data_IF_729603290860
#
_entry.id   IF_729603290860
#
_cell.length_a   1.000
_cell.length_b   1.000
_cell.length_c   1.000
_cell.angle_alpha   90.00
_cell.angle_beta   90.00
_cell.angle_gamma   90.00
#
_symmetry.space_group_name_H-M   'P 1'
#
loop_
_entity.id
_entity.type
_entity.pdbx_description
1 polymer ?
#
# COMPACT_ATOMS: atom_id res chain seq x y z
N UNK A 1 15.15 -24.40 -12.13
CA UNK A 1 14.84 -23.98 -13.59
C UNK A 1 14.96 -25.11 -15.06
N UNK A 2 15.67 -26.67 -14.85
CA UNK A 2 15.95 -27.39 -15.71
C UNK A 2 14.83 -28.07 -15.66
N UNK A 3 13.66 -27.98 -15.11
CA UNK A 3 12.54 -28.61 -15.01
C UNK A 3 12.12 -28.78 -16.40
N UNK A 4 11.78 -26.99 -16.81
CA UNK A 4 10.56 -26.86 -17.48
C UNK A 4 11.33 -26.94 -18.88
N UNK A 5 12.66 -26.93 -19.37
CA UNK A 5 13.84 -26.98 -20.32
C UNK A 5 13.39 -28.60 -21.25
N UNK A 6 13.65 -29.64 -20.22
CA UNK A 6 13.76 -30.91 -20.42
C UNK A 6 12.40 -31.45 -20.68
N UNK A 7 10.98 -30.92 -20.32
CA UNK A 7 9.90 -30.84 -21.33
C UNK A 7 9.17 -30.63 -22.09
N UNK A 8 10.06 -29.62 -22.44
CA UNK A 8 9.76 -28.91 -23.97
C UNK A 8 10.62 -29.73 -24.93
N UNK A 9 11.73 -30.53 -24.91
CA UNK A 9 12.07 -31.27 -25.35
C UNK A 9 11.46 -32.88 -26.06
N UNK A 10 11.42 -33.16 -24.51
CA UNK A 10 10.49 -34.44 -24.28
C UNK A 10 8.47 -34.12 -25.18
N UNK A 11 8.31 -32.85 -25.40
CA UNK A 11 7.39 -32.87 -25.93
C UNK A 11 7.29 -33.19 -27.40
N UNK A 12 8.47 -32.78 -28.14
CA UNK A 12 8.54 -32.72 -29.18
C UNK A 12 8.40 -34.07 -29.86
N UNK A 13 9.09 -34.87 -28.80
CA UNK A 13 9.62 -36.66 -29.17
C UNK A 13 8.30 -37.68 -29.33
N UNK A 14 7.49 -37.11 -28.62
CA UNK A 14 6.15 -37.52 -28.78
C UNK A 14 5.42 -36.60 -29.97
N UNK A 15 5.87 -36.24 -30.63
CA UNK A 15 4.69 -35.88 -31.62
C UNK A 15 5.62 -36.57 -33.02
N UNK A 16 6.63 -37.18 -32.74
CA UNK A 16 7.14 -37.52 -33.51
C UNK A 16 7.27 -39.65 -33.66
N UNK A 17 6.01 -39.96 -32.52
CA UNK A 17 5.69 -41.13 -32.33
C UNK A 17 6.74 -42.26 -31.75
N UNK A 18 8.00 -41.51 -31.01
CA UNK A 18 8.71 -42.16 -30.71
C UNK A 18 8.51 -42.45 -28.88
N UNK A 19 7.74 -42.19 -28.00
CA UNK A 19 7.47 -42.05 -26.89
C UNK A 19 5.89 -42.24 -26.28
N UNK A 20 5.56 -42.99 -25.30
CA UNK A 20 4.12 -43.42 -24.99
C UNK A 20 3.89 -42.10 -23.84
N UNK A 21 3.29 -41.15 -24.48
CA UNK A 21 2.66 -39.87 -23.84
C UNK A 21 2.10 -40.49 -22.39
N UNK A 22 1.63 -41.52 -22.38
CA UNK A 22 1.38 -42.10 -20.76
C UNK A 22 1.99 -42.03 -19.69
N UNK A 23 3.28 -42.74 -20.63
CA UNK A 23 4.43 -43.08 -19.38
C UNK A 23 5.09 -41.76 -19.30
N UNK A 24 5.54 -40.82 -19.63
CA UNK A 24 5.87 -39.52 -19.55
C UNK A 24 4.92 -38.88 -18.80
N UNK A 25 3.80 -38.61 -18.88
CA UNK A 25 2.84 -38.41 -18.19
C UNK A 25 2.77 -38.90 -16.39
N UNK A 26 3.47 -40.19 -16.72
CA UNK A 26 3.31 -40.83 -15.01
C UNK A 26 4.71 -40.45 -14.30
N UNK A 27 5.69 -40.59 -15.58
CA UNK A 27 7.03 -40.14 -14.91
C UNK A 27 6.91 -38.60 -14.25
N UNK A 28 6.57 -37.80 -14.93
CA UNK A 28 6.26 -36.74 -14.80
C UNK A 28 5.53 -36.33 -13.47
N UNK A 29 4.18 -36.73 -13.23
CA UNK A 29 3.78 -37.07 -11.83
C UNK A 29 4.44 -37.50 -10.88
N UNK A 30 5.03 -38.53 -11.25
CA UNK A 30 5.82 -38.81 -9.76
C UNK A 30 6.90 -38.14 -9.10
N UNK A 31 7.80 -37.43 -10.25
CA UNK A 31 8.77 -36.23 -10.10
C UNK A 31 8.16 -35.27 -9.63
N UNK A 32 7.30 -34.98 -10.16
CA UNK A 32 6.42 -33.37 -9.66
C UNK A 32 6.28 -33.90 -8.42
N UNK A 33 5.52 -35.00 -8.02
CA UNK A 33 4.71 -34.81 -6.36
C UNK A 33 6.04 -35.33 -5.70
N UNK A 34 7.60 -35.87 -5.73
CA UNK A 34 9.04 -36.30 -5.23
C UNK A 34 8.84 -34.87 -4.53
N UNK A 35 8.70 -33.52 -6.05
CA UNK A 35 9.36 -32.58 -5.43
C UNK A 35 8.50 -31.35 -4.87
N UNK A 36 7.04 -31.70 -5.24
CA UNK A 36 6.15 -31.28 -4.03
C UNK A 36 6.29 -31.65 -2.72
N UNK A 37 6.25 -33.09 -2.41
CA UNK A 37 6.86 -33.54 -0.93
C UNK A 37 8.03 -32.76 -0.60
N UNK A 38 9.36 -32.40 -0.99
CA UNK A 38 10.73 -31.97 -0.74
C UNK A 38 10.73 -30.72 -0.57
N UNK A 39 9.82 -29.72 -1.46
CA UNK A 39 9.13 -28.09 -1.15
C UNK A 39 7.99 -28.39 -0.07
N UNK A 40 7.93 -29.05 0.46
CA UNK A 40 6.90 -29.05 1.57
C UNK A 40 7.73 -28.37 2.96
N UNK A 41 7.23 -27.14 3.42
CA UNK A 41 7.38 -26.54 4.75
C UNK A 41 7.92 -27.42 5.74
N UNK A 42 8.81 -27.50 6.80
CA UNK A 42 9.22 -28.17 7.68
C UNK A 42 7.99 -27.99 8.55
N UNK A 43 7.73 -30.03 9.43
CA UNK A 43 6.88 -28.99 10.20
C UNK A 43 7.36 -28.37 11.58
N UNK A 44 6.50 -27.17 12.02
CA UNK A 44 7.30 -27.09 13.35
C UNK A 44 7.06 -27.93 14.48
N UNK A 45 8.06 -27.82 15.14
CA UNK A 45 8.06 -28.41 17.06
C UNK A 45 6.79 -28.33 17.38
N UNK A 46 5.86 -29.86 17.85
CA UNK A 46 4.72 -29.52 18.05
C UNK A 46 4.37 -29.08 19.92
N UNK A 47 5.35 -29.35 20.34
CA UNK A 47 5.16 -29.12 22.00
C UNK A 47 5.71 -27.66 22.32
N UNK A 48 6.09 -26.91 20.82
CA UNK A 48 6.02 -25.47 20.62
C UNK A 48 4.65 -24.91 20.54
N UNK A 49 4.17 -25.10 19.33
CA UNK A 49 2.99 -25.37 18.77
C UNK A 49 1.99 -25.19 20.06
N UNK A 50 1.97 -26.17 20.47
CA UNK A 50 0.99 -26.74 21.57
C UNK A 50 1.14 -25.69 23.16
N UNK A 51 2.62 -25.29 23.05
CA UNK A 51 2.70 -23.71 24.64
C UNK A 51 2.47 -22.62 24.26
N UNK A 52 2.15 -22.18 23.03
CA UNK A 52 1.99 -21.04 22.08
C UNK A 52 0.56 -21.19 22.12
N UNK A 53 -0.59 -21.89 21.80
CA UNK A 53 -1.64 -22.11 21.55
C UNK A 53 -2.49 -22.00 23.27
N UNK A 54 -1.51 -22.52 24.44
CA UNK A 54 -1.85 -22.41 25.31
C UNK A 54 -2.36 -21.06 25.64
N UNK A 55 -1.64 -20.27 25.47
CA UNK A 55 -1.31 -18.75 25.79
C UNK A 55 -2.60 -18.07 25.02
N UNK A 56 -3.33 -18.34 24.16
CA UNK A 56 -4.43 -17.93 23.60
C UNK A 56 -5.89 -18.32 24.81
N UNK A 57 -5.46 -19.34 26.06
CA UNK A 57 -7.00 -19.65 26.62
C UNK A 57 -7.14 -18.24 27.84
N UNK A 58 -6.11 -17.15 27.58
CA UNK A 58 -6.28 -16.11 28.51
C UNK A 58 -6.84 -14.90 27.51
N UNK A 59 -6.91 -14.87 26.41
CA UNK A 59 -7.65 -14.27 25.40
C UNK A 59 -9.03 -13.87 25.78
N UNK A 60 -9.94 -13.32 26.48
CA UNK A 60 -11.19 -12.87 26.38
C UNK A 60 -12.28 -12.30 25.46
N UNK A 61 -11.07 -11.31 24.83
CA UNK A 61 -11.31 -10.08 23.58
C UNK A 61 -10.51 -10.76 22.77
N UNK A 62 -11.43 -11.05 21.23
CA UNK A 62 -10.54 -11.18 20.04
C UNK A 62 -11.04 -9.96 19.33
N UNK A 63 -9.95 -9.15 18.81
CA UNK A 63 -9.50 -8.39 17.37
C UNK A 63 -11.02 -8.49 16.66
N UNK A 64 -11.84 -7.60 16.36
CA UNK A 64 -12.80 -8.10 15.12
C UNK A 64 -12.49 -8.25 14.02
N UNK A 65 -13.29 -9.22 13.16
CA UNK A 65 -13.27 -10.17 11.59
C UNK A 65 -12.74 -8.88 11.28
N UNK A 66 -12.22 -8.94 10.06
CA UNK A 66 -11.57 -7.96 8.52
C UNK A 66 -11.87 -8.43 7.81
N UNK A 67 -12.88 -7.70 6.60
CA UNK A 67 -13.21 -8.75 5.59
C UNK A 67 -11.77 -7.71 4.42
N UNK A 68 -11.45 -8.07 3.76
CA UNK A 68 -9.94 -7.98 2.72
C UNK A 68 -10.46 -8.69 1.23
N UNK A 69 -11.37 -7.59 0.35
CA UNK A 69 -11.73 -8.35 -0.99
C UNK A 69 -12.78 -9.24 -0.67
N UNK A 70 -12.50 -10.97 -1.34
CA UNK A 70 -13.28 -12.01 -0.60
C UNK A 70 -12.58 -12.66 0.21
N UNK A 71 -11.89 -12.12 1.43
CA UNK A 71 -10.82 -12.53 2.26
C UNK A 71 -11.75 -12.30 3.45
N UNK A 72 -11.99 -13.40 4.36
CA UNK A 72 -12.26 -12.57 5.74
C UNK A 72 -10.83 -13.21 6.70
N UNK A 73 -10.36 -12.32 7.33
CA UNK A 73 -9.14 -12.26 8.63
C UNK A 73 -10.13 -12.08 9.81
N UNK A 74 -10.26 -13.50 10.30
CA UNK A 74 -10.78 -13.84 11.81
C UNK A 74 -9.33 -14.38 12.82
N UNK A 75 -9.54 -14.11 13.65
CA UNK A 75 -7.89 -14.34 14.46
C UNK A 75 -8.45 -15.74 15.36
N UNK A 76 -9.49 -16.06 15.97
CA UNK A 76 -9.77 -16.57 16.63
C UNK A 76 -10.57 -18.04 16.14
N UNK A 77 -11.16 -17.65 14.88
CA UNK A 77 -11.00 -19.27 13.96
C UNK A 77 -9.76 -19.43 13.13
N UNK A 78 -9.01 -18.47 13.04
CA UNK A 78 -7.14 -19.24 12.82
C UNK A 78 -6.46 -19.65 13.93
N UNK A 79 -6.72 -19.29 15.30
CA UNK A 79 -6.49 -20.13 16.33
C UNK A 79 -6.95 -21.24 16.49
N UNK A 80 -8.39 -21.50 16.07
CA UNK A 80 -9.21 -22.60 16.22
C UNK A 80 -8.44 -23.50 15.59
N UNK A 81 -8.67 -23.13 13.70
CA UNK A 81 -8.11 -24.06 12.93
C UNK A 81 -6.75 -24.57 13.23
N UNK A 82 -5.74 -24.13 13.59
CA UNK A 82 -4.07 -24.60 13.73
C UNK A 82 -4.40 -25.49 15.07
N UNK A 83 -5.76 -25.58 16.01
CA UNK A 83 -5.39 -26.10 17.36
C UNK A 83 -6.14 -27.44 16.78
N UNK A 84 -7.14 -27.57 15.76
CA UNK A 84 -7.51 -29.03 15.18
C UNK A 84 -6.46 -29.43 14.18
N UNK A 85 -5.62 -28.31 13.85
CA UNK A 85 -4.45 -28.97 12.86
C UNK A 85 -3.66 -29.83 13.89
N UNK A 86 -3.11 -28.99 14.87
CA UNK A 86 -2.60 -29.74 15.84
C UNK A 86 -2.92 -31.35 15.92
N UNK A 87 -4.18 -30.94 16.86
CA UNK A 87 -5.15 -32.41 16.95
C UNK A 87 -5.19 -33.43 16.44
N UNK A 88 -5.41 -33.21 14.84
CA UNK A 88 -5.44 -34.02 13.92
C UNK A 88 -4.60 -34.71 13.20
N UNK A 89 -4.89 -36.22 13.08
CA UNK A 89 -3.58 -36.54 11.83
C UNK A 89 -3.03 -36.09 10.57
N UNK A 90 -3.70 -35.17 10.25
CA UNK A 90 -3.64 -34.63 9.16
C UNK A 90 -2.35 -33.72 8.85
N UNK A 91 -2.31 -32.48 8.06
CA UNK A 91 -1.37 -31.81 7.48
C UNK A 91 -0.56 -30.94 8.61
N UNK A 92 1.08 -31.11 9.08
CA UNK A 92 1.42 -30.65 10.33
C UNK A 92 1.13 -28.77 10.19
N UNK A 93 1.44 -28.44 11.39
CA UNK A 93 1.47 -27.36 11.51
C UNK A 93 3.33 -26.73 11.23
N UNK A 94 2.92 -25.92 9.98
CA UNK A 94 4.60 -25.32 9.67
C UNK A 94 5.22 -24.12 10.53
N UNK A 95 6.28 -23.91 10.60
CA UNK A 95 7.42 -23.30 10.85
C UNK A 95 6.50 -21.78 10.70
N UNK A 96 6.22 -21.29 9.55
CA UNK A 96 5.56 -20.16 8.94
C UNK A 96 4.14 -20.39 9.89
N UNK A 97 3.30 -20.87 10.18
CA UNK A 97 2.47 -20.93 10.64
C UNK A 97 2.22 -20.78 12.39
N UNK A 98 3.59 -21.79 13.02
CA UNK A 98 4.31 -21.25 14.54
C UNK A 98 4.71 -19.69 14.48
N UNK A 99 5.34 -19.04 13.11
CA UNK A 99 5.95 -17.51 13.34
C UNK A 99 4.36 -16.95 13.88
N UNK A 100 3.47 -17.11 13.04
CA UNK A 100 2.30 -16.45 12.88
C UNK A 100 1.46 -16.73 14.54
N UNK A 101 1.62 -17.71 14.75
CA UNK A 101 0.33 -17.52 16.06
C UNK A 101 1.58 -16.81 17.40
N UNK A 102 2.88 -17.20 17.34
CA UNK A 102 3.96 -16.38 18.32
C UNK A 102 3.41 -14.95 17.92
N UNK A 103 3.59 -14.40 16.71
CA UNK A 103 3.46 -12.71 16.83
C UNK A 103 2.11 -12.39 16.84
N UNK A 104 1.11 -13.43 16.74
CA UNK A 104 -0.56 -12.81 17.48
C UNK A 104 -0.61 -13.06 18.86
N UNK A 105 0.03 -13.84 19.52
CA UNK A 105 0.19 -14.30 20.84
C UNK A 105 0.74 -12.43 21.93
N UNK A 106 2.44 -12.28 21.07
CA UNK A 106 3.11 -10.86 21.24
C UNK A 106 2.03 -9.77 21.17
N UNK A 107 1.02 -9.65 20.29
CA UNK A 107 -0.19 -9.07 19.73
C UNK A 107 -1.36 -8.52 20.93
N UNK A 108 -1.38 -9.64 21.43
CA UNK A 108 -2.59 -9.74 22.58
C UNK A 108 -1.83 -9.87 24.09
N UNK A 109 -0.49 -8.75 23.86
CA UNK A 109 0.28 -9.45 25.20
C UNK A 109 -0.86 -8.34 26.67
N UNK A 110 -1.86 -7.67 26.15
CA UNK A 110 -2.63 -6.90 27.68
C UNK A 110 -3.54 -7.81 27.83
N UNK A 111 -4.29 -9.01 27.01
CA UNK A 111 -4.64 -9.70 27.47
C UNK A 111 -4.06 -10.82 28.56
N UNK A 112 -2.60 -11.44 27.81
CA UNK A 112 -1.91 -12.31 27.64
C UNK A 112 -0.58 -11.87 28.75
N UNK A 113 -0.77 -11.38 29.87
CA UNK A 113 0.49 -10.29 30.83
C UNK A 113 1.83 -11.67 30.89
N UNK A 114 2.82 -11.25 30.52
CA UNK A 114 4.25 -11.92 30.87
C UNK A 114 4.67 -12.67 29.33
N UNK A 115 3.55 -12.71 28.36
CA UNK A 115 3.69 -13.33 26.86
C UNK A 115 5.27 -13.54 26.09
N UNK A 116 5.49 -12.04 26.53
CA UNK A 116 6.75 -11.65 25.74
C UNK A 116 7.61 -12.81 26.01
N UNK A 117 8.13 -12.40 27.54
CA UNK A 117 9.16 -13.63 28.33
C UNK A 117 9.08 -15.11 28.38
N UNK A 118 7.57 -15.50 27.96
CA UNK A 118 7.53 -16.80 27.79
C UNK A 118 8.19 -17.11 26.16
N UNK A 119 7.69 -16.51 25.42
CA UNK A 119 8.11 -16.31 23.70
C UNK A 119 9.61 -16.76 23.73
N UNK A 120 10.06 -15.94 24.13
CA UNK A 120 11.62 -15.79 24.63
C UNK A 120 12.17 -16.93 24.84
N UNK A 121 11.62 -17.77 25.82
CA UNK A 121 12.02 -18.92 26.73
C UNK A 121 11.85 -19.85 25.86
N UNK A 122 10.69 -19.91 24.96
CA UNK A 122 10.43 -21.18 23.67
C UNK A 122 11.55 -21.16 22.88
N UNK A 123 12.26 -19.86 22.65
CA UNK A 123 13.47 -19.72 21.74
C UNK A 123 13.24 -18.94 20.49
N UNK A 124 11.62 -17.88 20.59
CA UNK A 124 11.38 -17.07 19.31
C UNK A 124 11.60 -15.68 19.87
N UNK A 125 12.99 -15.53 20.63
CA UNK A 125 13.89 -14.20 20.64
C UNK A 125 13.72 -13.10 19.79
N UNK A 126 13.99 -13.72 18.60
CA UNK A 126 13.69 -12.68 17.17
C UNK A 126 12.42 -12.45 17.11
N UNK A 127 11.63 -12.75 17.17
CA UNK A 127 10.49 -11.96 16.82
C UNK A 127 9.96 -11.83 18.40
N UNK A 128 10.29 -12.20 19.22
CA UNK A 128 9.84 -11.48 20.38
C UNK A 128 10.55 -9.83 20.97
N UNK A 129 11.44 -9.69 20.02
CA UNK A 129 12.34 -8.59 19.78
C UNK A 129 12.15 -7.34 18.58
N UNK A 130 11.89 -8.65 17.79
CA UNK A 130 11.43 -7.68 16.45
C UNK A 130 10.36 -6.64 16.52
N UNK A 131 10.52 -5.31 15.72
CA UNK A 131 10.10 -4.11 15.75
C UNK A 131 8.59 -4.26 15.74
N UNK A 132 8.10 -5.32 14.75
CA UNK A 132 6.78 -5.27 14.17
C UNK A 132 5.68 -5.91 15.49
N UNK A 133 6.11 -6.76 16.69
CA UNK A 133 5.94 -7.54 17.30
C UNK A 133 5.57 -6.29 19.14
N UNK A 134 6.34 -5.42 18.89
CA UNK A 134 6.05 -4.13 19.74
C UNK A 134 4.74 -3.64 19.73
N UNK A 135 4.45 -2.91 20.90
CA UNK A 135 2.78 -2.65 21.40
C UNK A 135 2.99 -1.43 20.09
N UNK A 136 1.82 -0.25 19.75
CA UNK A 136 1.62 0.90 18.70
C UNK A 136 2.23 1.39 19.46
N UNK A 137 2.81 2.30 19.07
CA UNK A 137 3.98 3.56 19.98
C UNK A 137 2.61 4.50 19.85
N UNK A 138 2.77 5.61 20.99
CA UNK A 138 1.28 6.72 21.68
C UNK A 138 1.49 7.66 20.03
N UNK A 139 2.86 7.93 19.81
CA UNK A 139 2.78 8.99 18.58
C UNK A 139 1.70 8.40 17.77
N UNK A 140 1.86 7.45 17.11
CA UNK A 140 1.22 6.36 15.86
C UNK A 140 -0.39 6.84 15.83
N UNK A 141 -0.91 6.49 17.43
CA UNK A 141 -2.10 6.91 18.21
C UNK A 141 -2.37 8.21 17.96
N UNK A 142 -2.13 9.25 18.11
CA UNK A 142 -1.55 10.66 18.18
C UNK A 142 -1.97 10.97 16.51
N UNK A 143 -1.13 10.58 15.72
CA UNK A 143 -1.14 11.27 14.70
C UNK A 143 -1.96 11.02 13.39
N UNK A 144 -3.50 9.72 13.92
CA UNK A 144 -4.70 9.56 13.34
C UNK A 144 -5.66 10.46 13.91
N UNK A 145 -5.40 11.31 15.48
CA UNK A 145 -6.13 12.19 16.16
C UNK A 145 -6.46 13.27 15.25
N UNK A 146 -4.68 13.62 14.54
CA UNK A 146 -4.43 14.98 14.06
C UNK A 146 -5.33 14.92 12.82
N UNK A 147 -5.23 13.77 12.14
CA UNK A 147 -5.97 13.44 10.84
C UNK A 147 -7.24 13.45 10.76
N UNK A 148 -7.95 12.82 12.00
CA UNK A 148 -9.35 12.92 12.34
C UNK A 148 -10.27 14.21 12.12
N UNK A 149 -9.24 15.49 12.68
CA UNK A 149 -9.47 16.31 12.69
C UNK A 149 -9.70 17.72 11.42
N UNK A 150 -9.30 16.41 9.94
CA UNK A 150 -9.43 17.21 8.98
C UNK A 150 -10.06 16.67 7.75
N UNK A 151 -10.84 17.46 6.98
CA UNK A 151 -11.40 16.87 5.87
C UNK A 151 -10.59 15.80 4.88
N UNK A 152 -10.13 15.01 5.10
CA UNK A 152 -9.70 14.44 4.15
C UNK A 152 -10.33 13.78 2.71
N UNK A 153 -9.49 14.02 1.53
CA UNK A 153 -10.75 12.99 0.57
C UNK A 153 -10.61 11.40 0.84
N UNK A 154 -11.54 10.97 0.29
CA UNK A 154 -12.39 10.11 -0.01
C UNK A 154 -11.13 8.79 0.10
N UNK A 155 -10.16 8.64 -0.39
CA UNK A 155 -9.13 7.63 -0.92
C UNK A 155 -8.30 7.85 0.76
N UNK A 156 -7.91 9.15 1.19
CA UNK A 156 -7.12 9.24 1.85
C UNK A 156 -7.55 9.03 3.81
N UNK A 157 -8.83 9.12 3.37
CA UNK A 157 -9.90 8.81 4.62
C UNK A 157 -9.68 7.27 4.82
N UNK A 158 -10.03 6.54 3.70
CA UNK A 158 -10.05 5.16 3.49
C UNK A 158 -8.69 4.34 3.98
N UNK A 159 -7.40 5.25 3.38
CA UNK A 159 -6.52 4.89 3.85
C UNK A 159 -5.94 4.72 5.18
N UNK A 160 -5.92 5.98 5.78
CA UNK A 160 -5.88 6.48 7.22
C UNK A 160 -7.05 5.36 7.96
N UNK A 161 -8.73 5.41 8.01
CA UNK A 161 -8.98 4.07 8.44
C UNK A 161 -8.83 3.06 8.62
N UNK A 162 -7.88 2.55 7.26
CA UNK A 162 -7.36 0.94 7.36
C UNK A 162 -6.04 0.91 8.24
N UNK A 163 -4.99 1.69 8.18
CA UNK A 163 -3.99 1.53 9.24
C UNK A 163 -4.58 2.25 10.64
N UNK A 164 -5.46 2.73 11.28
CA UNK A 164 -6.08 2.90 12.24
C UNK A 164 -6.70 1.64 12.61
N UNK A 165 -7.37 0.68 12.53
CA UNK A 165 -8.34 -0.29 12.67
C UNK A 165 -7.02 -1.38 12.63
N UNK A 166 -5.68 -1.32 12.07
CA UNK A 166 -4.57 -2.65 12.46
C UNK A 166 -4.22 -1.58 13.79
N UNK A 167 -3.52 -0.40 14.13
CA UNK A 167 -3.13 -0.42 15.41
C UNK A 167 -3.84 -0.48 16.41
N UNK A 168 -5.64 -0.32 16.81
CA UNK A 168 -6.58 -0.73 17.65
C UNK A 168 -6.78 -2.23 17.53
N UNK A 169 -6.14 -3.33 17.05
CA UNK A 169 -5.61 -4.72 17.06
C UNK A 169 -4.68 -4.62 17.82
N UNK A 170 -4.07 -3.62 18.72
CA UNK A 170 -2.71 -3.52 18.88
C UNK A 170 -1.20 -4.07 18.22
N UNK A 171 -1.82 -3.80 16.64
CA UNK A 171 -0.84 -3.99 15.78
C UNK A 171 0.10 -3.12 15.74
N UNK A 172 1.65 -2.72 15.50
CA UNK A 172 2.52 -1.60 15.50
C UNK A 172 2.95 -1.83 13.54
N UNK A 173 2.64 -0.72 13.30
CA UNK A 173 2.36 0.03 12.34
C UNK A 173 4.18 -0.42 11.56
N UNK A 174 4.26 -0.92 10.39
CA UNK A 174 5.72 -0.77 9.61
C UNK A 174 6.30 0.57 9.48
N UNK A 175 7.60 0.38 9.66
CA UNK A 175 8.46 1.96 9.20
C UNK A 175 7.67 2.49 7.24
N UNK A 176 7.36 1.82 6.45
CA UNK A 176 6.96 1.89 5.27
C UNK A 176 5.44 2.47 5.50
N UNK A 177 4.13 1.62 6.56
CA UNK A 177 3.67 2.21 6.45
C UNK A 177 3.37 3.30 7.30
N UNK A 178 4.16 3.54 8.23
CA UNK A 178 4.54 4.61 9.58
C UNK A 178 4.47 5.74 8.40
N UNK A 179 5.71 5.72 7.55
CA UNK A 179 6.25 6.55 6.11
C UNK A 179 5.02 7.12 5.30
N UNK A 180 3.99 6.32 5.14
CA UNK A 180 2.52 6.47 4.76
C UNK A 180 2.02 7.42 5.05
N UNK A 181 1.72 7.13 6.44
CA UNK A 181 1.00 8.02 7.37
C UNK A 181 1.65 9.46 7.41
N UNK A 182 2.73 9.62 7.42
CA UNK A 182 4.17 10.48 7.73
C UNK A 182 3.43 11.82 6.57
N UNK A 183 3.75 11.21 5.30
CA UNK A 183 3.18 11.75 3.88
C UNK A 183 1.62 12.04 3.54
N UNK A 184 0.70 11.75 4.63
CA UNK A 184 -0.10 11.73 4.84
C UNK A 184 -0.69 13.27 5.58
N UNK A 185 0.11 13.24 6.48
CA UNK A 185 -0.22 14.70 7.02
C UNK A 185 0.78 15.55 6.33
N UNK A 186 1.97 15.78 6.13
CA UNK A 186 2.41 16.41 5.14
C UNK A 186 1.68 16.81 3.87
N UNK A 187 1.15 16.22 3.47
CA UNK A 187 0.17 16.39 2.61
C UNK A 187 -0.67 17.43 2.67
N UNK A 188 -1.10 17.54 4.10
CA UNK A 188 -2.20 18.34 4.63
C UNK A 188 -1.55 19.23 5.55
N UNK A 189 -0.59 19.12 5.73
CA UNK A 189 -0.11 20.69 6.56
C UNK A 189 -0.35 21.71 7.04
N UNK A 190 -0.74 22.43 5.89
CA UNK A 190 -0.85 23.59 5.51
C UNK A 190 -2.41 23.57 6.79
N UNK A 191 -2.92 22.92 7.03
CA UNK A 191 -4.91 22.88 7.33
C UNK A 191 -4.33 22.09 8.51
N UNK A 192 -3.11 22.04 9.06
CA UNK A 192 -2.90 21.75 11.08
C UNK A 192 -1.98 23.20 11.29
N UNK A 193 -2.87 23.10 12.14
CA UNK A 193 -2.68 24.58 13.43
C UNK A 193 -1.64 23.88 13.84
N UNK A 194 -0.43 24.90 13.79
CA UNK A 194 1.07 25.16 13.98
C UNK A 194 1.53 23.95 13.78
N UNK A 195 1.86 22.90 12.74
CA UNK A 195 1.89 21.89 12.29
C UNK A 195 3.44 21.75 12.41
N UNK A 196 4.19 22.86 12.11
CA UNK A 196 5.73 22.82 12.72
C UNK A 196 5.84 22.31 14.39
N UNK A 197 5.38 22.52 15.63
CA UNK A 197 5.47 21.83 16.56
C UNK A 197 4.57 20.42 16.58
N UNK A 198 3.57 20.57 15.73
CA UNK A 198 2.93 19.16 15.49
C UNK A 198 3.85 17.95 15.17
N UNK A 199 4.70 18.18 14.05
CA UNK A 199 5.72 17.75 13.48
C UNK A 199 6.93 16.96 14.59
N UNK A 200 7.56 18.00 15.24
CA UNK A 200 8.42 17.65 16.13
C UNK A 200 7.93 16.64 17.39
N UNK A 201 6.94 16.86 17.95
CA UNK A 201 5.97 16.34 18.75
C UNK A 201 5.76 14.94 18.28
N UNK A 202 5.43 14.76 16.88
CA UNK A 202 4.80 13.53 16.67
C UNK A 202 6.27 12.56 16.00
N UNK A 203 7.67 13.24 16.12
CA UNK A 203 8.66 12.55 15.23
C UNK A 203 8.45 12.57 13.50
N UNK A 204 7.61 13.63 13.14
CA UNK A 204 7.67 13.59 11.66
C UNK A 204 8.21 14.61 11.07
N UNK A 205 9.52 13.95 10.05
CA UNK A 205 10.10 14.51 9.40
C UNK A 205 10.04 15.36 8.49
N UNK A 206 9.91 16.56 8.08
CA UNK A 206 9.42 17.30 6.90
C UNK A 206 10.27 17.71 6.50
N UNK A 207 10.35 18.16 4.99
CA UNK A 207 11.56 18.78 4.32
C UNK A 207 10.98 20.51 4.15
N UNK A 208 12.00 21.34 4.20
CA UNK A 208 11.81 22.76 4.04
C UNK A 208 10.70 22.98 2.55
N UNK A 209 11.26 22.31 1.66
CA UNK A 209 10.07 22.46 0.58
C UNK A 209 9.05 21.71 0.50
N UNK A 210 8.56 21.07 1.71
CA UNK A 210 7.21 20.86 1.55
C UNK A 210 6.36 21.59 2.48
N UNK A 211 7.02 22.46 3.30
CA UNK A 211 6.00 23.74 3.89
C UNK A 211 5.90 25.27 2.79
N UNK A 212 6.61 25.08 2.33
CA UNK A 212 7.32 26.35 1.04
C UNK A 212 5.80 26.63 0.36
N UNK A 213 5.16 27.90 0.53
CA UNK A 213 4.07 28.03 -0.10
C UNK A 213 4.40 28.18 -1.74
N UNK A 214 3.20 27.62 -2.40
CA UNK A 214 2.80 27.47 -3.51
C UNK A 214 1.97 28.78 -3.96
N UNK A 215 3.41 29.18 -5.04
CA UNK A 215 2.81 30.64 -5.48
C UNK A 215 2.59 30.26 -7.12
N UNK A 216 3.13 29.21 -7.71
CA UNK A 216 2.08 28.47 -9.10
C UNK A 216 1.25 28.28 -8.95
N UNK A 217 0.55 27.85 -8.17
CA UNK A 217 -0.61 26.91 -8.42
C UNK A 217 -1.92 27.99 -8.89
N UNK A 218 -1.67 29.05 -7.43
CA UNK A 218 -2.56 30.30 -7.78
C UNK A 218 -3.07 30.80 -9.34
N UNK A 219 -1.88 31.47 -10.02
CA UNK A 219 -1.62 31.68 -10.87
C UNK A 219 -1.93 31.41 -12.05
N UNK A 220 -2.17 29.70 -12.16
CA UNK A 220 -2.48 28.86 -13.00
C UNK A 220 -3.82 28.60 -12.98
N UNK A 221 -4.17 29.10 -11.85
CA UNK A 221 -5.47 28.59 -11.70
C UNK A 221 -6.81 29.51 -11.87
N UNK A 222 -6.04 30.71 -11.87
CA UNK A 222 -6.56 31.88 -12.55
C UNK A 222 -6.67 32.15 -13.52
N UNK A 223 -5.34 31.76 -14.41
CA UNK A 223 -5.65 31.90 -15.90
C UNK A 223 -6.21 30.88 -16.81
N UNK A 224 -6.38 29.82 -16.22
CA UNK A 224 -7.19 28.51 -16.76
C UNK A 224 -8.61 28.67 -16.31
N UNK A 225 -8.91 29.36 -15.48
CA UNK A 225 -10.24 29.93 -14.89
C UNK A 225 -10.93 30.98 -15.98
N UNK A 226 -10.20 31.47 -17.27
CA UNK A 226 -10.78 32.55 -18.08
C UNK A 226 -10.79 31.05 -19.45
N UNK A 227 -11.10 30.04 -19.40
CA UNK A 227 -10.98 29.26 -20.61
C UNK A 227 -13.10 28.88 -20.55
N UNK A 228 -13.41 29.40 -21.37
CA UNK A 228 -14.91 28.77 -21.21
C UNK A 228 -15.38 27.88 -23.27
N UNK A 229 -14.37 27.87 -23.62
CA UNK A 229 -14.05 26.49 -24.93
C UNK A 229 -13.44 25.66 -24.76
N UNK A 230 -14.11 24.76 -24.23
CA UNK A 230 -13.26 23.20 -24.21
C UNK A 230 -13.20 22.28 -24.89
N UNK A 231 -12.03 21.57 -25.49
CA UNK A 231 -12.18 20.55 -26.24
C UNK A 231 -12.51 19.28 -25.32
N UNK A 232 -13.01 18.65 -26.80
CA UNK A 232 -14.40 17.61 -26.75
C UNK A 232 -13.45 16.45 -25.70
N UNK A 233 -13.79 16.01 -24.59
CA UNK A 233 -13.06 14.19 -23.83
C UNK A 233 -12.50 13.55 -24.98
N UNK A 234 -11.56 13.33 -24.84
CA UNK A 234 -10.79 12.03 -25.26
C UNK A 234 -10.70 11.08 -24.41
N UNK A 235 -11.06 9.78 -25.21
CA UNK A 235 -11.08 8.50 -25.02
C UNK A 235 -9.70 7.72 -25.58
N UNK A 236 -8.60 7.75 -24.20
CA UNK A 236 -7.45 6.70 -25.24
C UNK A 236 -7.31 5.06 -23.67
N UNK A 237 -7.71 4.25 -24.50
CA UNK A 237 -7.86 2.77 -23.98
C UNK A 237 -9.39 3.00 -23.06
N UNK A 238 -9.22 2.66 -21.63
CA UNK A 238 -10.22 2.38 -20.66
C UNK A 238 -9.87 3.80 -20.02
N UNK A 239 -9.41 5.19 -20.43
CA UNK A 239 -9.97 6.41 -19.74
C UNK A 239 -9.97 7.59 -20.34
N UNK A 240 -10.63 8.04 -19.70
CA UNK A 240 -11.19 9.64 -20.56
C UNK A 240 -10.46 10.47 -19.96
N UNK A 241 -9.94 11.49 -20.67
CA UNK A 241 -9.07 12.65 -20.41
C UNK A 241 -9.78 13.94 -21.27
N UNK A 242 -10.95 14.53 -19.84
CA UNK A 242 -11.52 16.13 -19.64
C UNK A 242 -10.48 16.62 -19.44
N UNK A 243 -10.11 17.67 -19.93
CA UNK A 243 -9.26 18.88 -19.09
C UNK A 243 -10.49 20.04 -18.42
N UNK A 244 -11.67 20.24 -18.71
CA UNK A 244 -12.57 20.84 -17.50
C UNK A 244 -12.68 20.38 -16.63
N UNK A 245 -13.04 18.87 -16.38
CA UNK A 245 -12.89 18.07 -15.77
C UNK A 245 -11.65 17.94 -14.18
N UNK A 246 -10.41 18.19 -15.16
CA UNK A 246 -9.32 18.00 -14.57
C UNK A 246 -8.95 19.50 -13.71
N UNK A 247 -9.42 20.70 -14.34
CA UNK A 247 -9.33 21.75 -14.03
C UNK A 247 -10.23 21.84 -12.64
N UNK A 248 -11.31 21.44 -13.05
CA UNK A 248 -12.08 21.53 -11.70
C UNK A 248 -11.68 20.42 -10.65
N UNK A 249 -11.21 19.40 -10.49
CA UNK A 249 -10.54 18.41 -9.84
C UNK A 249 -9.65 19.38 -8.83
N UNK A 250 -8.44 20.16 -10.13
CA UNK A 250 -7.06 20.45 -9.43
C UNK A 250 -7.36 21.82 -8.66
N UNK A 251 -8.73 22.38 -9.01
CA UNK A 251 -8.79 23.50 -8.18
C UNK A 251 -9.56 23.65 -6.89
N UNK A 252 -10.46 22.34 -6.95
CA UNK A 252 -11.07 21.83 -5.92
C UNK A 252 -9.69 21.39 -4.96
N UNK A 253 -8.98 20.75 -5.04
CA UNK A 253 -7.81 20.37 -4.37
C UNK A 253 -6.85 20.86 -4.17
N UNK A 254 -6.97 22.38 -4.59
CA UNK A 254 -5.94 23.69 -4.42
C UNK A 254 -6.94 24.26 -3.35
N UNK A 255 -7.83 24.59 -3.16
CA UNK A 255 -9.17 24.96 -2.35
C UNK A 255 -8.62 24.22 -1.06
N UNK A 256 -8.99 22.70 -1.02
CA UNK A 256 -8.73 21.91 0.29
C UNK A 256 -7.53 22.13 0.74
N UNK A 257 -6.32 22.09 0.07
CA UNK A 257 -4.74 21.66 0.43
C UNK A 257 -3.90 22.73 0.62
N UNK A 258 -4.30 23.67 -0.28
CA UNK A 258 -3.62 25.00 -0.01
C UNK A 258 -2.21 24.98 -1.55
N UNK A 259 -1.98 23.44 -2.18
CA UNK A 259 -0.95 23.53 -2.55
C UNK A 259 -1.27 21.89 -3.75
N UNK A 260 -0.82 22.07 -4.80
CA UNK A 260 -0.55 21.35 -5.87
C UNK A 260 0.60 20.51 -5.60
N UNK A 261 0.79 19.29 -6.30
CA UNK A 261 2.05 18.53 -6.82
C UNK A 261 2.93 19.26 -7.99
N UNK A 262 3.97 19.30 -7.98
CA UNK A 262 4.62 19.85 -9.38
C UNK A 262 4.17 18.82 -11.25
N UNK A 263 3.48 17.70 -10.35
CA UNK A 263 3.01 17.09 -11.83
C UNK A 263 2.06 17.78 -12.30
N UNK A 264 1.03 18.21 -11.33
CA UNK A 264 -0.40 18.51 -11.61
C UNK A 264 -0.06 20.17 -12.20
N UNK A 265 0.91 21.08 -11.74
CA UNK A 265 1.36 21.92 -12.08
C UNK A 265 1.90 22.16 -13.50
N UNK A 266 3.01 21.44 -13.44
CA UNK A 266 3.19 21.01 -15.22
C UNK A 266 2.04 20.24 -15.97
N UNK A 267 1.43 19.59 -15.77
CA UNK A 267 0.02 19.90 -16.45
C UNK A 267 -1.23 20.90 -17.04
N UNK A 268 -0.90 21.72 -16.05
CA UNK A 268 -1.84 22.83 -15.79
C UNK A 268 -0.89 23.98 -17.09
N UNK A 269 0.41 23.63 -16.74
CA UNK A 269 1.20 24.57 -17.34
C UNK A 269 0.93 24.44 -19.19
N UNK A 270 0.65 22.79 -19.65
CA UNK A 270 0.68 22.70 -20.84
C UNK A 270 -0.64 23.28 -21.41
N UNK A 271 -1.65 22.91 -19.92
CA UNK A 271 -3.58 23.75 -20.88
C UNK A 271 -3.06 24.84 -20.77
N UNK A 272 -2.23 25.42 -20.14
CA UNK A 272 -2.22 27.27 -20.20
C UNK A 272 -1.82 27.44 -22.02
N UNK A 273 -0.74 26.62 -22.21
CA UNK A 273 -0.32 26.85 -23.17
C UNK A 273 -1.36 26.26 -24.88
N UNK A 274 -2.18 25.32 -24.53
CA UNK A 274 -3.15 24.86 -25.25
C UNK A 274 -4.18 26.01 -25.63
N UNK A 275 -4.11 26.36 -24.20
CA UNK A 275 -6.07 27.04 -24.35
C UNK A 275 -5.54 28.25 -24.15
N UNK A 276 -3.98 28.45 -24.79
CA UNK A 276 -3.69 30.30 -24.89
C UNK A 276 -4.46 31.36 -25.68
N UNK A 277 -4.73 30.88 -26.82
CA UNK A 277 -5.67 32.12 -27.36
C UNK A 277 -7.05 32.28 -26.71
N UNK A 278 -7.61 32.09 -25.41
CA UNK A 278 -8.76 32.60 -24.42
C UNK A 278 -8.04 33.34 -23.21
N UNK A 279 -6.64 33.24 -23.35
CA UNK A 279 -5.97 33.99 -21.54
C UNK A 279 -5.70 35.02 -22.10
N UNK A 280 -6.38 35.89 -21.01
CA UNK A 280 -5.53 37.17 -21.14
C UNK A 280 -3.99 37.12 -20.37
N UNK A 281 -3.64 38.47 -21.45
CA UNK A 281 -1.91 38.64 -21.07
C UNK A 281 -1.23 37.41 -20.73
N UNK A 282 -1.40 35.96 -21.85
CA UNK A 282 -0.75 34.61 -21.00
C UNK A 282 1.14 34.96 -21.24
N UNK A 283 1.53 35.58 -22.20
CA UNK A 283 2.91 36.14 -22.07
C UNK A 283 3.39 36.67 -21.06
N UNK A 284 2.70 37.20 -20.46
CA UNK A 284 3.09 38.08 -19.06
C UNK A 284 2.88 37.02 -17.82
N UNK A 285 2.02 36.10 -18.35
CA UNK A 285 1.53 34.95 -16.51
C UNK A 285 2.82 33.83 -17.04
N UNK A 286 2.86 33.46 -18.38
CA UNK A 286 4.05 32.34 -18.37
C UNK A 286 5.39 33.23 -18.28
N UNK A 287 5.74 34.47 -18.81
CA UNK A 287 6.62 34.82 -18.29
C UNK A 287 7.14 34.90 -16.39
N UNK A 288 6.06 35.00 -15.31
CA UNK A 288 6.09 35.45 -14.33
C UNK A 288 6.07 34.04 -13.61
N UNK A 289 5.76 32.41 -13.83
CA UNK A 289 6.19 31.42 -13.96
C UNK A 289 7.10 30.65 -14.34
N UNK A 290 8.27 31.88 -14.79
CA UNK A 290 9.51 31.04 -15.11
C UNK A 290 9.61 30.17 -16.42
N UNK A 291 8.05 30.55 -16.69
CA UNK A 291 8.08 29.65 -18.89
C UNK A 291 8.38 30.89 -19.54
N UNK A 292 9.91 30.39 -20.43
CA UNK A 292 9.99 31.45 -21.46
C UNK A 292 8.97 31.12 -22.68
N UNK A 293 8.48 32.18 -23.15
CA UNK A 293 7.08 31.60 -24.38
C UNK A 293 8.04 31.16 -25.19
N UNK A 294 7.12 29.67 -25.70
CA UNK A 294 7.33 28.96 -26.76
C UNK A 294 7.39 29.53 -28.34
N UNK A 295 8.09 30.64 -28.26
CA UNK A 295 8.24 30.85 -29.99
C UNK A 295 8.69 29.98 -30.84
N UNK A 296 7.89 30.15 -32.03
CA UNK A 296 8.39 29.53 -33.29
C UNK A 296 8.40 27.81 -33.07
N UNK A 297 6.88 27.27 -33.40
CA UNK A 297 6.88 26.13 -34.58
C UNK A 297 7.75 25.20 -34.64
N UNK A 298 7.32 24.00 -34.97
CA UNK A 298 7.23 22.86 -35.27
C UNK A 298 6.27 22.09 -35.59
N UNK A 299 6.16 21.97 -37.24
CA UNK A 299 4.59 21.81 -37.78
C UNK A 299 4.70 20.11 -37.17
N UNK A 300 3.35 19.71 -36.79
CA UNK A 300 2.73 18.49 -37.03
C UNK A 300 3.25 17.72 -37.95
N UNK A 301 3.64 16.68 -38.45
CA UNK A 301 3.55 16.17 -39.49
C UNK A 301 2.64 14.97 -38.55
N UNK A 302 2.40 15.14 -40.50
CA UNK A 302 0.79 14.49 -40.37
C UNK A 302 0.75 13.06 -40.97
N UNK A 303 1.25 12.24 -40.33
CA UNK A 303 0.89 10.64 -40.54
C UNK A 303 -0.67 10.35 -41.02
N UNK A 304 -0.81 10.63 -41.99
CA UNK A 304 -1.62 9.64 -43.16
C UNK A 304 -0.91 8.62 -43.99
N UNK A 305 -0.86 6.96 -43.39
CA UNK A 305 -1.07 5.97 -44.09
C UNK A 305 -0.89 4.87 -43.10
#
# INVERSE_FOLDING_TARGET
VGFTAGMEQQLDEVETGAVDWRRLMADFHEKFSAWMENAREPAADRAKVAAVLQEFTQVKEWAPSLKRGRRIYDDARFIESITEQLNGGGRPVTERQLDTIVKMALRYHEQIPGVRERMMQLGFKELATAAETLPPRPETSAKFDVLRSLDLSDEQRRFVSSLEQQVNTGRRLSEAQLNALNRVLIANARRIPDFEAVSQRLGISVTADALAPDHESPLLLAALGEITEWREPTKRGKRIFDDQAFVNSVAEQYGRKGALSERQRAAMKKLVLRYRAQISNVEQRLAALGMKGAGEGEPAASDET
#
